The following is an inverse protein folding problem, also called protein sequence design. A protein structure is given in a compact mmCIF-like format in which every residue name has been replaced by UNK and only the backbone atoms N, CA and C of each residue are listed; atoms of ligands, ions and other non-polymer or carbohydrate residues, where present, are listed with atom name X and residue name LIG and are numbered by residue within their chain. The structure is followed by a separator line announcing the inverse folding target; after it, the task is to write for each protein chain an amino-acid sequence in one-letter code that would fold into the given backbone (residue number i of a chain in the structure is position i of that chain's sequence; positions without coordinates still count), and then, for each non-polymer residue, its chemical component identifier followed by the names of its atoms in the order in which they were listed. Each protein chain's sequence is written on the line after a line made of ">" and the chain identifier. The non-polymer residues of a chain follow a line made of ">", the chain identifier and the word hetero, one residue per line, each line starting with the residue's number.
data_IF_142976512949
#
_entry.id   IF_142976512949
#
_cell.length_a   1.000
_cell.length_b   1.000
_cell.length_c   1.000
_cell.angle_alpha   90.00
_cell.angle_beta   90.00
_cell.angle_gamma   90.00
#
_symmetry.space_group_name_H-M   'P 1'
#
loop_
_entity.id
_entity.type
_entity.pdbx_description
1 polymer ?
#
# COMPACT_ATOMS: atom_id res chain seq x y z
N UNK A 1 -40.35 -34.92 23.36
CA UNK A 1 -40.68 -34.04 22.76
C UNK A 1 -39.65 -32.68 23.03
N UNK A 2 -39.43 -31.60 22.22
CA UNK A 2 -39.16 -30.09 22.58
C UNK A 2 -37.35 -30.41 22.94
N UNK A 3 -36.59 -29.66 22.21
CA UNK A 3 -37.03 -28.63 21.66
C UNK A 3 -35.58 -28.37 20.75
N UNK A 4 -35.92 -28.49 19.12
CA UNK A 4 -34.77 -28.18 18.06
C UNK A 4 -34.63 -26.37 18.38
N UNK A 5 -33.81 -25.82 18.88
CA UNK A 5 -34.06 -24.47 18.33
C UNK A 5 -32.63 -24.42 17.38
N UNK A 6 -33.31 -24.11 15.76
CA UNK A 6 -32.93 -23.79 15.19
C UNK A 6 -32.51 -22.49 15.33
N UNK A 7 -31.60 -21.66 15.64
CA UNK A 7 -30.71 -20.48 15.48
C UNK A 7 -30.82 -19.97 14.00
N UNK A 8 -31.93 -19.85 13.50
CA UNK A 8 -31.79 -19.07 12.17
C UNK A 8 -30.73 -17.72 12.16
N UNK A 9 -29.70 -17.71 11.43
CA UNK A 9 -28.90 -16.59 11.72
C UNK A 9 -29.86 -16.19 10.55
N UNK A 10 -30.38 -14.62 10.13
CA UNK A 10 -30.61 -13.83 9.13
C UNK A 10 -30.06 -13.30 8.38
N UNK A 11 -29.24 -14.15 7.46
CA UNK A 11 -28.32 -13.07 6.39
C UNK A 11 -28.83 -12.23 5.88
N UNK A 12 -29.37 -11.09 5.86
CA UNK A 12 -29.63 -9.97 4.98
C UNK A 12 -28.94 -10.14 3.29
N UNK A 13 -29.80 -10.62 2.78
CA UNK A 13 -29.23 -11.14 1.60
C UNK A 13 -28.69 -9.49 0.83
N UNK A 14 -28.05 -9.59 -0.11
CA UNK A 14 -27.53 -7.99 -1.07
C UNK A 14 -28.78 -7.02 -1.18
N UNK A 15 -29.68 -7.86 -1.72
CA UNK A 15 -31.18 -7.03 -2.40
C UNK A 15 -31.85 -6.16 -0.71
N UNK A 16 -31.33 -6.64 0.85
CA UNK A 16 -32.16 -5.84 1.36
C UNK A 16 -31.05 -5.10 1.95
N UNK A 17 -29.52 -4.66 1.70
CA UNK A 17 -28.92 -3.59 1.73
C UNK A 17 -28.93 -2.49 1.03
N UNK A 18 -29.17 -2.97 -0.32
CA UNK A 18 -29.40 -1.95 -1.19
C UNK A 18 -30.68 -0.46 -1.04
N UNK A 19 -31.96 -1.35 0.17
CA UNK A 19 -32.98 -0.55 0.63
C UNK A 19 -32.59 0.34 1.64
N UNK A 20 -31.72 0.18 2.59
CA UNK A 20 -30.96 0.80 4.00
C UNK A 20 -30.38 2.23 3.30
N UNK A 21 -31.36 3.05 4.02
CA UNK A 21 -30.35 4.48 4.46
C UNK A 21 -29.50 4.71 4.52
N UNK A 22 -28.09 5.42 4.31
CA UNK A 22 -26.67 5.65 4.66
C UNK A 22 -26.96 5.56 6.32
N UNK A 23 -27.32 5.81 7.04
CA UNK A 23 -26.77 5.75 8.52
C UNK A 23 -27.56 4.55 8.74
N UNK A 24 -28.42 4.11 8.49
CA UNK A 24 -28.74 2.08 8.75
C UNK A 24 -27.81 1.46 8.56
N UNK A 25 -27.19 1.43 7.30
CA UNK A 25 -25.92 0.76 6.47
C UNK A 25 -25.07 0.91 7.16
N UNK A 26 -24.12 2.48 7.72
CA UNK A 26 -23.46 2.52 8.99
C UNK A 26 -23.43 1.70 10.28
N UNK A 27 -24.68 1.98 10.65
CA UNK A 27 -25.28 1.19 12.24
C UNK A 27 -25.05 -0.40 12.28
N UNK A 28 -25.89 -1.09 10.58
CA UNK A 28 -25.52 -2.24 10.42
C UNK A 28 -23.85 -3.26 10.42
N UNK A 29 -23.38 -2.19 9.74
CA UNK A 29 -21.91 -2.41 9.50
C UNK A 29 -21.19 -2.48 10.58
N UNK A 30 -21.43 -1.57 11.55
CA UNK A 30 -20.94 -1.36 13.22
C UNK A 30 -21.62 -2.88 13.94
N UNK A 31 -22.72 -3.25 14.14
CA UNK A 31 -23.12 -4.24 14.51
C UNK A 31 -22.98 -5.63 14.06
N UNK A 32 -22.51 -5.81 12.91
CA UNK A 32 -22.22 -6.74 12.02
C UNK A 32 -20.27 -7.36 11.87
N UNK A 33 -19.52 -6.10 12.64
CA UNK A 33 -18.32 -6.21 12.59
C UNK A 33 -18.47 -5.98 14.27
N UNK A 34 -18.89 -6.20 15.02
CA UNK A 34 -18.97 -6.34 16.28
C UNK A 34 -19.50 -7.73 16.80
N UNK A 35 -20.09 -8.24 16.29
CA UNK A 35 -20.72 -9.87 16.15
C UNK A 35 -19.97 -10.37 15.48
N UNK A 36 -18.89 -10.38 14.33
CA UNK A 36 -18.33 -11.18 13.92
C UNK A 36 -16.94 -10.87 14.82
N UNK A 37 -16.71 -9.97 15.92
CA UNK A 37 -15.55 -10.25 16.56
C UNK A 37 -15.45 -11.14 18.16
N UNK A 38 -17.05 -10.75 18.48
CA UNK A 38 -17.49 -11.77 19.48
C UNK A 38 -17.43 -13.77 18.54
N UNK A 39 -17.73 -13.36 18.14
CA UNK A 39 -17.54 -14.71 16.88
C UNK A 39 -15.65 -15.44 16.95
N UNK A 40 -15.39 -14.38 16.69
CA UNK A 40 -13.48 -14.76 16.88
C UNK A 40 -13.47 -15.48 18.15
N UNK A 41 -13.61 -14.52 19.12
CA UNK A 41 -13.38 -15.08 20.57
C UNK A 41 -13.97 -16.29 21.42
N UNK A 42 -15.07 -16.41 20.94
CA UNK A 42 -15.86 -18.03 20.86
C UNK A 42 -15.33 -18.59 20.31
N UNK A 43 -14.87 -18.95 18.86
CA UNK A 43 -14.17 -19.56 17.82
C UNK A 43 -12.50 -19.70 19.11
N UNK A 44 -11.89 -18.88 19.19
CA UNK A 44 -10.79 -18.97 20.33
C UNK A 44 -10.84 -19.60 21.43
N UNK A 45 -11.92 -19.63 22.28
CA UNK A 45 -12.41 -19.98 23.41
C UNK A 45 -12.74 -21.96 23.07
N UNK A 46 -13.30 -21.79 21.75
CA UNK A 46 -12.97 -23.44 21.43
C UNK A 46 -12.02 -24.21 20.99
N UNK A 47 -11.09 -23.63 20.26
CA UNK A 47 -9.76 -24.23 19.96
C UNK A 47 -8.93 -24.31 21.20
N UNK A 48 -8.84 -23.31 22.20
CA UNK A 48 -8.22 -23.73 23.39
C UNK A 48 -9.01 -25.23 24.17
N UNK A 49 -10.11 -25.21 24.11
CA UNK A 49 -10.52 -26.72 24.73
C UNK A 49 -10.18 -27.46 23.83
N UNK A 50 -10.69 -27.76 22.99
CA UNK A 50 -10.18 -28.87 21.39
C UNK A 50 -8.84 -29.13 21.86
N UNK A 51 -8.18 -28.38 21.79
CA UNK A 51 -6.43 -28.81 22.07
C UNK A 51 -6.28 -29.42 23.78
N UNK A 52 -6.67 -28.96 24.96
CA UNK A 52 -6.83 -29.06 26.56
C UNK A 52 -7.19 -30.65 25.59
N UNK A 53 -8.73 -30.95 25.93
CA UNK A 53 -9.22 -32.00 25.41
C UNK A 53 -8.44 -33.04 24.20
N UNK A 54 -7.45 -32.58 24.00
CA UNK A 54 -6.93 -33.30 22.88
C UNK A 54 -7.87 -33.97 21.43
N UNK A 55 -9.40 -33.67 21.57
CA UNK A 55 -10.18 -33.72 20.30
C UNK A 55 -9.75 -33.89 18.98
N UNK A 56 -8.75 -32.91 18.75
CA UNK A 56 -7.80 -32.73 17.40
C UNK A 56 -7.16 -34.54 17.23
N UNK A 57 -6.82 -34.79 17.85
CA UNK A 57 -6.04 -36.41 17.56
C UNK A 57 -7.08 -37.37 17.81
N UNK A 58 -8.05 -37.42 18.41
CA UNK A 58 -9.43 -38.22 18.35
C UNK A 58 -10.21 -38.03 17.08
N UNK A 59 -10.17 -36.89 16.35
CA UNK A 59 -10.65 -36.81 15.19
C UNK A 59 -9.92 -36.62 13.93
N UNK A 60 -8.74 -37.42 14.47
CA UNK A 60 -7.61 -37.88 13.18
C UNK A 60 -6.60 -36.78 12.83
N UNK A 61 -6.85 -35.96 13.09
CA UNK A 61 -5.85 -34.53 13.02
C UNK A 61 -4.70 -34.29 14.04
N UNK A 62 -3.51 -34.47 13.25
CA UNK A 62 -2.01 -34.22 13.69
C UNK A 62 -1.44 -33.36 14.64
N UNK A 63 -2.48 -32.13 14.62
CA UNK A 63 -2.14 -30.88 15.41
C UNK A 63 -3.30 -30.02 15.24
N UNK A 64 -3.30 -29.01 16.59
CA UNK A 64 -4.63 -27.83 16.22
C UNK A 64 -4.60 -27.27 14.63
N UNK A 65 -2.77 -26.90 14.42
CA UNK A 65 -3.09 -26.68 13.06
C UNK A 65 -3.52 -27.35 12.06
N UNK A 66 -3.40 -28.46 11.89
CA UNK A 66 -3.69 -29.74 10.69
C UNK A 66 -5.22 -29.36 10.96
N UNK A 67 -6.21 -29.69 12.23
CA UNK A 67 -7.39 -29.18 12.26
C UNK A 67 -7.84 -28.28 11.73
N UNK A 68 -7.67 -27.18 11.64
CA UNK A 68 -7.98 -25.52 11.60
C UNK A 68 -7.83 -25.28 9.93
N UNK A 69 -6.62 -26.03 9.25
CA UNK A 69 -6.52 -26.33 7.77
C UNK A 69 -7.47 -26.69 7.22
N UNK A 70 -7.48 -28.08 7.78
CA UNK A 70 -8.16 -29.13 6.82
C UNK A 70 -9.75 -29.43 7.35
N UNK A 71 -9.93 -29.27 8.48
CA UNK A 71 -11.52 -29.52 8.87
C UNK A 71 -12.27 -28.25 8.97
N UNK A 72 -11.54 -26.82 9.32
CA UNK A 72 -12.91 -25.64 9.43
C UNK A 72 -12.05 -24.80 8.07
N UNK A 73 -11.17 -25.03 7.38
CA UNK A 73 -11.11 -24.49 6.08
C UNK A 73 -10.35 -23.21 5.96
N UNK A 74 -9.42 -22.94 6.96
CA UNK A 74 -8.65 -21.71 7.50
C UNK A 74 -7.53 -21.80 6.48
N UNK A 75 -7.11 -20.64 6.00
CA UNK A 75 -5.82 -20.54 5.04
C UNK A 75 -4.39 -20.66 6.85
N UNK A 76 -3.66 -20.71 6.22
CA UNK A 76 -2.55 -21.26 6.87
C UNK A 76 -2.17 -19.94 8.05
N UNK A 77 -2.10 -19.13 7.51
CA UNK A 77 -2.06 -17.37 7.60
C UNK A 77 -3.36 -17.51 9.04
N UNK A 78 -4.48 -17.62 8.74
CA UNK A 78 -5.22 -17.39 9.84
C UNK A 78 -5.38 -18.87 10.95
N UNK A 79 -4.96 -19.64 10.02
CA UNK A 79 -4.80 -20.81 11.29
C UNK A 79 -3.78 -20.84 12.13
N UNK A 80 -2.53 -19.91 11.51
CA UNK A 80 -1.20 -19.83 12.44
C UNK A 80 -1.94 -18.76 14.02
N UNK A 81 -2.61 -17.72 13.36
CA UNK A 81 -2.63 -16.83 14.38
C UNK A 81 -4.03 -17.07 15.24
N UNK A 82 -5.04 -17.92 14.64
CA UNK A 82 -6.14 -18.57 15.36
C UNK A 82 -5.26 -19.66 16.64
N UNK A 83 -4.87 -20.03 16.55
CA UNK A 83 -4.06 -21.19 16.75
C UNK A 83 -2.99 -20.46 18.34
N UNK A 84 -2.02 -19.34 17.87
CA UNK A 84 -1.44 -19.51 19.08
C UNK A 84 -2.54 -17.80 19.96
N UNK A 85 -3.63 -17.47 19.19
CA UNK A 85 -4.43 -17.03 20.00
C UNK A 85 -5.58 -17.42 21.00
N UNK A 86 -5.60 -18.87 20.65
CA UNK A 86 -6.32 -20.25 21.49
C UNK A 86 -5.45 -19.83 22.52
N UNK A 87 -4.01 -20.16 22.70
CA UNK A 87 -2.84 -20.17 22.90
C UNK A 87 -3.02 -19.58 24.30
N UNK A 88 -3.02 -18.30 23.74
CA UNK A 88 -2.76 -17.25 24.45
C UNK A 88 -3.91 -16.88 25.73
N UNK A 89 -4.91 -16.81 24.90
CA UNK A 89 -6.53 -16.59 25.43
C UNK A 89 -6.43 -17.93 26.77
N UNK A 90 -6.12 -18.72 26.39
CA UNK A 90 -6.12 -19.92 27.46
C UNK A 90 -5.21 -19.49 28.85
N UNK A 91 -3.91 -19.10 28.14
CA UNK A 91 -3.10 -18.90 29.24
C UNK A 91 -3.86 -17.48 30.22
N UNK A 92 -4.45 -16.44 29.13
CA UNK A 92 -4.57 -14.73 29.54
C UNK A 92 -5.80 -14.84 29.32
N UNK A 93 -7.15 -15.38 30.14
CA UNK A 93 -8.43 -15.04 29.47
C UNK A 93 -8.91 -13.59 29.53
N UNK A 94 -8.62 -12.58 30.11
CA UNK A 94 -8.62 -10.81 29.58
C UNK A 94 -8.32 -10.62 28.36
N UNK A 95 -7.82 -11.56 27.55
CA UNK A 95 -7.55 -10.98 26.04
C UNK A 95 -8.64 -11.35 25.29
N UNK A 96 -9.29 -12.60 25.54
CA UNK A 96 -10.63 -12.72 24.64
C UNK A 96 -11.90 -12.37 24.98
N UNK A 97 -12.10 -11.17 26.21
CA UNK A 97 -13.42 -9.77 26.63
C UNK A 97 -12.57 -8.55 25.33
N UNK A 98 -11.21 -8.43 25.37
CA UNK A 98 -10.54 -7.03 25.12
C UNK A 98 -11.13 -7.71 23.46
N UNK A 99 -10.75 -8.68 22.66
CA UNK A 99 -11.15 -9.39 21.20
C UNK A 99 -12.97 -9.25 21.00
N UNK A 100 -13.67 -9.18 22.15
CA UNK A 100 -15.02 -9.50 21.98
C UNK A 100 -15.64 -8.16 21.94
N UNK A 101 -14.93 -7.22 22.52
CA UNK A 101 -15.50 -5.37 22.72
C UNK A 101 -14.78 -4.80 21.57
N UNK A 102 -13.55 -5.43 20.98
CA UNK A 102 -12.61 -4.77 20.21
C UNK A 102 -11.50 -3.89 21.16
N UNK A 103 -11.35 -4.15 21.38
CA UNK A 103 -9.80 -3.08 22.14
C UNK A 103 -8.72 -4.24 21.97
N UNK A 104 -8.52 -5.20 21.11
CA UNK A 104 -8.06 -5.69 20.63
C UNK A 104 -8.05 -6.89 19.55
N UNK A 105 -7.31 -6.72 18.54
CA UNK A 105 -7.93 -7.93 17.47
C UNK A 105 -7.09 -9.14 17.17
N UNK A 106 -7.35 -9.85 16.51
CA UNK A 106 -6.66 -11.36 16.84
C UNK A 106 -5.02 -11.56 16.32
N UNK A 107 -4.94 -10.53 15.14
CA UNK A 107 -3.12 -10.56 15.00
C UNK A 107 -1.83 -9.29 16.02
N UNK A 108 -2.80 -8.73 16.67
CA UNK A 108 -2.29 -8.19 17.78
C UNK A 108 -1.86 -9.24 19.05
N UNK A 109 -3.11 -9.95 19.08
CA UNK A 109 -2.99 -11.04 20.18
C UNK A 109 -1.63 -11.97 19.60
N UNK A 110 -1.64 -12.43 18.06
CA UNK A 110 -1.06 -13.59 18.31
C UNK A 110 0.71 -12.63 17.85
N UNK A 111 0.96 -11.28 18.02
CA UNK A 111 2.04 -10.62 17.90
C UNK A 111 2.26 -10.57 19.23
N UNK A 112 1.55 -10.65 20.25
CA UNK A 112 2.11 -10.56 21.89
C UNK A 112 2.02 -12.30 22.85
N UNK A 113 1.62 -13.25 21.70
CA UNK A 113 1.31 -14.31 22.32
C UNK A 113 2.70 -14.69 23.38
N UNK A 114 3.88 -14.72 22.33
CA UNK A 114 5.28 -15.22 22.74
C UNK A 114 5.72 -14.26 23.82
N UNK A 115 5.57 -13.46 24.30
CA UNK A 115 6.25 -12.59 25.11
C UNK A 115 4.82 -12.04 26.21
N UNK A 116 3.76 -12.55 26.31
CA UNK A 116 2.71 -12.65 27.34
C UNK A 116 3.52 -13.43 28.54
N UNK A 117 3.83 -12.95 29.66
CA UNK A 117 3.65 -13.99 30.93
C UNK A 117 2.88 -13.05 32.03
N UNK A 118 3.00 -14.00 32.86
CA UNK A 118 1.87 -14.01 34.59
C UNK A 118 2.27 -12.53 34.77
N UNK A 119 3.52 -11.90 34.82
CA UNK A 119 3.73 -11.11 35.43
C UNK A 119 4.05 -9.53 34.33
N UNK A 120 3.19 -9.81 33.18
CA UNK A 120 3.91 -8.64 32.24
C UNK A 120 2.08 -8.51 31.81
N UNK A 121 1.32 -9.65 31.73
CA UNK A 121 0.35 -9.58 30.61
C UNK A 121 -1.20 -8.57 30.64
N UNK A 122 -1.28 -7.70 32.14
CA UNK A 122 -2.22 -6.99 32.35
C UNK A 122 -1.93 -5.46 31.57
N UNK A 123 -0.87 -4.88 32.12
CA UNK A 123 -0.30 -3.77 31.52
C UNK A 123 0.62 -4.34 30.11
N UNK A 124 0.59 -4.96 29.71
CA UNK A 124 0.90 -5.48 28.25
C UNK A 124 -0.51 -5.33 27.37
N UNK A 125 -1.64 -5.86 27.88
CA UNK A 125 -2.46 -5.93 27.50
C UNK A 125 -3.25 -4.58 27.04
N UNK A 126 -3.12 -4.04 28.15
CA UNK A 126 -3.36 -2.62 28.61
C UNK A 126 -2.73 -1.84 27.59
N UNK A 127 -1.71 -1.48 27.58
CA UNK A 127 -0.71 -0.62 26.59
C UNK A 127 -1.22 -1.00 25.23
N UNK A 128 -1.40 -1.93 24.78
CA UNK A 128 -2.01 -2.80 23.11
C UNK A 128 -3.62 -2.14 22.84
N UNK A 129 -3.85 -1.60 24.25
CA UNK A 129 -5.82 -1.64 23.66
C UNK A 129 -5.78 -0.46 22.85
N UNK A 130 -7.10 -0.69 22.06
CA UNK A 130 -6.96 0.22 20.81
C UNK A 130 -5.94 0.82 19.81
N UNK A 131 -5.50 -0.02 19.53
CA UNK A 131 -3.72 0.13 19.17
C UNK A 131 -3.89 -0.77 17.71
N UNK A 132 -3.27 0.39 16.70
CA UNK A 132 -3.12 -0.61 15.02
C UNK A 132 -2.27 -1.99 15.53
N UNK A 133 -2.03 -2.64 14.67
CA UNK A 133 -1.17 -3.23 14.18
C UNK A 133 0.33 -2.47 13.72
N UNK A 134 0.67 -1.57 13.57
CA UNK A 134 2.35 -0.58 13.94
C UNK A 134 2.40 -0.38 15.07
N UNK A 135 1.29 0.29 15.85
CA UNK A 135 1.27 0.72 17.14
C UNK A 135 1.81 -0.11 18.06
N UNK A 136 1.22 -1.61 18.05
CA UNK A 136 1.22 -2.59 18.77
C UNK A 136 2.85 -2.82 18.59
N UNK A 137 3.42 -3.11 17.30
CA UNK A 137 4.36 -2.87 17.11
C UNK A 137 6.01 -2.25 17.84
N UNK A 138 4.99 -0.82 17.94
CA UNK A 138 5.44 0.60 18.91
C UNK A 138 5.77 0.02 20.39
N UNK A 139 4.59 -0.49 20.66
CA UNK A 139 4.37 -0.77 21.87
C UNK A 139 5.53 -2.22 22.23
N UNK A 140 5.90 -3.10 21.49
CA UNK A 140 6.50 -4.28 22.01
C UNK A 140 8.09 -3.80 21.88
N UNK A 141 8.37 -2.49 21.29
CA UNK A 141 9.74 -1.83 20.72
C UNK A 141 10.06 -1.91 22.11
N UNK A 142 9.16 -0.54 22.84
CA UNK A 142 9.27 0.01 24.04
C UNK A 142 9.49 -1.37 25.23
N UNK A 143 8.52 -2.41 25.57
CA UNK A 143 8.69 -3.62 25.94
C UNK A 143 9.88 -4.42 26.12
N UNK A 144 10.34 -5.02 25.04
CA UNK A 144 11.73 -5.50 24.55
C UNK A 144 11.97 -5.18 23.55
N UNK A 145 13.17 -3.97 23.95
CA UNK A 145 14.45 -3.09 23.10
C UNK A 145 15.66 -4.39 22.50
N UNK A 146 15.26 -4.38 21.14
CA UNK A 146 16.69 -4.69 20.72
C UNK A 146 17.61 -4.43 20.87
N UNK A 147 18.87 -4.83 20.93
CA UNK A 147 20.03 -4.20 20.88
C UNK A 147 20.55 -3.86 19.17
N UNK A 148 20.98 -2.16 19.59
CA UNK A 148 21.30 -1.82 18.06
C UNK A 148 22.16 -2.62 16.60
N UNK A 149 21.31 -3.16 15.74
CA UNK A 149 21.47 -3.78 14.87
C UNK A 149 22.76 -2.80 13.53
N UNK A 150 24.25 -3.47 13.61
CA UNK A 150 24.96 -2.23 13.01
C UNK A 150 24.41 -2.06 11.79
N UNK A 151 24.48 -1.08 11.13
CA UNK A 151 24.25 -0.72 10.11
C UNK A 151 25.45 -1.56 8.49
N UNK A 152 24.50 -2.86 8.04
CA UNK A 152 25.02 -3.66 7.52
C UNK A 152 24.49 -3.43 5.52
N UNK A 153 25.49 -3.44 5.09
CA UNK A 153 25.66 -2.94 3.39
C UNK A 153 25.75 -4.71 3.18
N UNK A 154 25.07 -5.21 2.91
CA UNK A 154 25.29 -6.68 2.45
C UNK A 154 24.82 -6.89 1.01
N UNK A 155 25.77 -7.18 0.32
CA UNK A 155 24.83 -7.91 -1.33
C UNK A 155 24.13 -9.56 -1.39
N UNK A 156 23.03 -9.30 -1.05
CA UNK A 156 22.03 -10.22 -1.57
C UNK A 156 22.93 -10.94 -2.70
N UNK A 157 23.38 -11.98 -2.30
CA UNK A 157 24.31 -13.26 -3.01
C UNK A 157 22.68 -14.32 -3.30
N UNK A 158 22.11 -14.27 -4.84
CA UNK A 158 21.59 -15.30 -4.88
C UNK A 158 21.99 -16.69 -4.72
N UNK A 159 21.33 -17.49 -3.36
CA UNK A 159 21.57 -18.77 -3.08
C UNK A 159 22.50 -19.70 -3.12
N UNK A 160 23.06 -20.13 -2.17
CA UNK A 160 23.63 -21.31 -2.09
C UNK A 160 23.60 -21.81 -0.48
N UNK A 161 22.96 -22.75 0.16
CA UNK A 161 22.79 -23.45 1.49
C UNK A 161 23.88 -23.57 2.72
N UNK A 162 23.33 -23.43 3.90
CA UNK A 162 24.17 -23.44 5.22
C UNK A 162 23.28 -23.06 6.21
N UNK A 163 22.78 -24.09 6.89
CA UNK A 163 21.50 -24.02 8.05
C UNK A 163 22.36 -22.71 9.21
N UNK A 164 20.98 -22.06 9.76
CA UNK A 164 19.64 -22.80 10.27
C UNK A 164 18.73 -21.78 10.84
N UNK A 165 17.79 -22.30 10.63
CA UNK A 165 16.60 -21.69 11.46
C UNK A 165 15.69 -20.64 11.14
N UNK A 166 14.41 -20.41 10.08
CA UNK A 166 13.41 -19.06 10.45
C UNK A 166 12.60 -19.06 9.39
N UNK A 167 12.05 -19.82 8.87
CA UNK A 167 11.13 -19.65 7.68
C UNK A 167 10.10 -18.56 7.63
N UNK A 168 10.53 -17.47 6.76
CA UNK A 168 8.76 -17.16 6.44
C UNK A 168 9.28 -17.03 4.82
N UNK A 169 8.06 -17.46 3.93
CA UNK A 169 7.61 -16.71 3.00
C UNK A 169 7.97 -15.77 2.12
N UNK A 170 7.75 -16.32 0.20
CA UNK A 170 8.36 -16.35 -0.83
C UNK A 170 7.07 -15.10 -1.01
N UNK A 171 7.55 -13.78 -0.62
CA UNK A 171 6.71 -12.94 -1.76
C UNK A 171 8.21 -11.87 -2.20
N UNK A 172 8.38 -12.58 -3.26
CA UNK A 172 9.41 -11.57 -4.58
C UNK A 172 8.96 -10.15 -4.58
N UNK A 173 8.71 -9.17 -4.24
CA UNK A 173 8.61 -8.01 -4.98
C UNK A 173 9.20 -6.86 -3.69
N UNK A 174 10.10 -6.36 -3.71
CA UNK A 174 10.10 -4.75 -2.88
C UNK A 174 9.05 -4.84 -1.71
N UNK A 175 9.67 -4.75 -0.64
CA UNK A 175 9.03 -3.94 0.29
C UNK A 175 10.01 -3.19 1.23
N UNK A 176 10.26 -1.80 1.13
CA UNK A 176 10.94 -0.89 2.00
C UNK A 176 9.64 -1.17 3.37
N UNK A 177 10.72 -2.12 4.58
CA UNK A 177 10.19 -1.93 5.64
C UNK A 177 10.90 -1.15 6.46
N UNK A 178 9.73 0.07 7.40
CA UNK A 178 10.46 0.51 7.97
C UNK A 178 9.58 -0.08 9.61
N UNK A 179 10.94 -0.73 10.15
CA UNK A 179 10.32 -1.19 11.69
C UNK A 179 10.50 -0.21 12.75
N UNK A 180 9.50 0.18 13.51
CA UNK A 180 9.95 1.03 14.97
C UNK A 180 11.27 0.08 15.66
N UNK A 181 12.66 0.88 16.03
CA UNK A 181 13.52 0.19 16.92
C UNK A 181 13.37 1.00 18.29
N UNK A 182 12.89 2.33 18.24
CA UNK A 182 12.32 3.03 19.69
C UNK A 182 11.33 4.10 19.59
N UNK A 183 10.62 5.01 20.45
CA UNK A 183 10.03 5.86 20.13
C UNK A 183 10.25 6.91 19.00
N UNK A 184 11.25 6.91 19.06
CA UNK A 184 12.52 7.92 18.07
C UNK A 184 13.67 7.40 17.03
N UNK A 185 13.74 6.27 16.92
CA UNK A 185 14.34 5.36 15.97
C UNK A 185 13.49 4.59 14.85
N UNK A 186 13.86 4.29 13.73
CA UNK A 186 12.84 3.24 12.89
C UNK A 186 14.43 2.70 11.98
N UNK A 187 14.50 1.19 11.86
CA UNK A 187 15.14 0.87 11.07
C UNK A 187 14.35 0.78 9.69
N UNK A 188 15.09 1.15 8.98
CA UNK A 188 15.09 1.76 7.29
C UNK A 188 15.40 0.61 6.49
N UNK A 189 14.79 -0.58 6.24
CA UNK A 189 14.99 -1.60 5.04
C UNK A 189 14.77 -1.55 3.97
N UNK A 190 15.61 -1.56 3.13
CA UNK A 190 15.08 -1.68 1.81
C UNK A 190 16.32 -2.37 0.52
N UNK A 191 16.03 -2.91 -0.47
CA UNK A 191 16.54 -4.05 -0.93
C UNK A 191 17.06 -2.44 -2.53
N UNK A 192 18.00 -1.99 -2.50
CA UNK A 192 18.21 -0.97 -3.35
C UNK A 192 18.93 -1.74 -4.77
N UNK A 193 19.00 -0.61 -5.63
CA UNK A 193 19.97 -1.52 -7.33
C UNK A 193 21.17 -0.93 -6.84
N UNK A 194 21.94 -1.50 -7.95
CA UNK A 194 23.51 -0.99 -8.17
C UNK A 194 23.65 0.73 -8.36
N UNK A 195 23.24 0.90 -9.43
CA UNK A 195 22.80 1.92 -9.59
C UNK A 195 22.57 3.46 -8.01
N UNK A 196 21.73 3.06 -7.30
CA UNK A 196 21.22 3.32 -5.87
C UNK A 196 22.30 3.25 -5.46
N UNK A 197 23.02 2.33 -4.92
CA UNK A 197 24.10 2.35 -4.02
C UNK A 197 25.03 3.18 -4.33
N UNK A 198 25.36 3.01 -6.16
CA UNK A 198 26.29 4.11 -6.81
C UNK A 198 26.16 5.68 -6.18
N UNK A 199 24.83 5.96 -6.53
CA UNK A 199 24.59 7.40 -6.00
C UNK A 199 24.18 7.85 -4.70
N UNK A 200 24.20 6.65 -3.69
CA UNK A 200 24.42 6.70 -2.20
C UNK A 200 26.09 7.01 -1.79
N UNK A 201 26.82 6.03 -1.93
CA UNK A 201 28.26 6.41 -2.15
C UNK A 201 29.02 7.59 -2.83
N UNK A 202 28.36 7.91 -3.55
CA UNK A 202 28.76 9.47 -4.32
C UNK A 202 27.78 10.41 -3.77
N UNK A 203 27.23 10.60 -2.86
CA UNK A 203 26.76 11.24 -1.85
C UNK A 203 27.28 11.81 -0.98
N UNK A 204 27.64 10.13 -0.01
CA UNK A 204 28.37 10.48 1.18
C UNK A 204 29.92 10.66 0.96
N UNK A 205 30.63 10.40 -0.30
CA UNK A 205 31.73 11.05 -0.73
C UNK A 205 32.15 12.79 -0.96
N UNK A 206 30.60 13.16 -1.59
CA UNK A 206 30.51 14.87 -1.39
C UNK A 206 30.36 15.24 -0.23
N UNK A 207 29.74 14.50 0.93
CA UNK A 207 29.36 15.21 2.18
C UNK A 207 30.51 14.90 3.15
N UNK A 208 31.65 14.32 2.63
CA UNK A 208 32.82 13.73 3.98
C UNK A 208 32.81 14.27 4.57
N UNK A 209 33.17 16.07 4.41
CA UNK A 209 33.51 17.02 5.52
C UNK A 209 32.46 17.32 6.46
N UNK A 210 31.10 16.40 6.17
CA UNK A 210 29.89 16.65 6.72
C UNK A 210 29.34 15.38 7.81
N UNK A 211 29.26 14.62 7.10
CA UNK A 211 28.96 13.53 7.47
C UNK A 211 28.60 12.17 6.85
N UNK A 212 29.15 10.95 7.07
CA UNK A 212 29.46 10.13 5.81
C UNK A 212 27.94 9.23 6.50
N UNK A 213 27.30 9.57 7.48
CA UNK A 213 26.22 8.57 8.04
C UNK A 213 25.16 8.72 7.33
N UNK A 214 24.21 7.29 6.78
CA UNK A 214 23.24 7.19 6.17
C UNK A 214 22.61 7.99 6.89
N UNK A 215 21.93 8.14 7.67
CA UNK A 215 20.68 9.03 8.31
C UNK A 215 21.03 10.61 7.75
N UNK A 216 22.27 11.08 8.09
CA UNK A 216 22.32 12.06 7.52
C UNK A 216 22.04 12.44 6.02
N UNK A 217 22.86 11.84 5.26
CA UNK A 217 22.42 11.93 3.52
C UNK A 217 20.88 11.64 3.32
N UNK A 218 20.45 10.54 3.89
CA UNK A 218 18.71 10.41 3.83
C UNK A 218 18.02 11.26 4.04
N UNK A 219 18.27 12.23 5.22
CA UNK A 219 17.57 13.37 5.92
C UNK A 219 17.48 14.37 4.88
N UNK A 220 18.67 14.69 4.69
CA UNK A 220 18.90 15.80 3.60
C UNK A 220 18.61 15.66 2.08
N UNK A 221 18.58 14.31 1.51
CA UNK A 221 18.15 13.78 0.47
C UNK A 221 16.49 13.70 0.41
N UNK A 222 15.81 13.23 1.24
CA UNK A 222 14.29 13.85 1.68
C UNK A 222 13.80 15.31 1.88
N UNK A 223 14.71 15.74 2.43
CA UNK A 223 14.42 17.31 2.94
C UNK A 223 14.39 17.91 1.37
N UNK A 224 15.66 18.07 0.15
CA UNK A 224 15.60 18.16 -1.15
C UNK A 224 14.21 18.15 -1.97
N UNK A 225 13.95 16.49 -1.57
CA UNK A 225 13.17 16.07 -2.51
C UNK A 225 11.67 16.73 -2.31
N UNK A 226 11.42 16.74 -1.24
CA UNK A 226 9.91 17.32 -0.43
C UNK A 226 9.97 18.96 -0.99
N UNK A 227 10.86 19.57 -0.65
CA UNK A 227 11.18 21.48 -0.86
C UNK A 227 11.13 21.11 -2.68
N UNK A 228 12.01 20.40 -3.39
CA UNK A 228 11.29 20.20 -4.96
C UNK A 228 9.37 20.14 -5.36
N UNK A 229 9.50 19.11 -4.29
CA UNK A 229 7.88 18.70 -5.10
C UNK A 229 6.81 19.77 -4.05
N UNK A 230 6.82 19.96 -3.00
CA UNK A 230 6.03 21.05 -2.21
C UNK A 230 6.30 22.43 -3.79
N UNK A 231 7.38 22.71 -3.89
CA UNK A 231 7.60 24.20 -5.01
C UNK A 231 6.18 23.40 -6.08
N UNK A 232 6.91 22.31 -6.68
CA UNK A 232 6.46 22.02 -7.88
C UNK A 232 4.83 21.74 -8.04
N UNK A 233 4.31 21.10 -6.62
CA UNK A 233 2.42 21.15 -6.67
C UNK A 233 2.27 21.84 -5.84
N UNK A 234 3.00 22.41 -5.14
CA UNK A 234 1.66 23.66 -4.32
C UNK A 234 2.27 25.00 -4.79
N UNK A 235 3.17 25.00 -5.17
CA UNK A 235 4.50 26.67 -5.16
C UNK A 235 4.73 27.16 -3.84
N UNK A 236 5.00 26.09 -3.28
CA UNK A 236 5.74 26.47 -1.62
C UNK A 236 7.13 26.60 -2.24
N UNK A 237 7.54 27.98 -2.02
CA UNK A 237 8.86 28.54 -2.25
C UNK A 237 9.41 29.41 -0.98
N UNK A 238 10.52 30.42 -0.63
CA UNK A 238 11.04 31.04 0.14
C UNK A 238 11.25 32.19 -0.42
N UNK A 239 11.36 32.39 -1.61
CA UNK A 239 10.82 33.87 -2.57
C UNK A 239 10.01 33.46 -3.42
N UNK A 240 8.63 34.12 -3.29
CA UNK A 240 7.43 34.63 -4.26
C UNK A 240 8.29 35.61 -4.64
N UNK A 241 7.72 35.95 -6.18
CA UNK A 241 7.35 36.83 -6.99
C UNK A 241 6.28 37.29 -6.64
N UNK A 242 5.98 39.02 -6.79
CA UNK A 242 4.63 39.41 -6.51
C UNK A 242 3.80 38.94 -8.06
N UNK A 243 3.10 38.92 -8.08
CA UNK A 243 2.13 38.08 -9.09
C UNK A 243 1.31 39.94 -9.40
N UNK A 244 1.35 39.88 -10.82
CA UNK A 244 0.48 40.99 -11.77
C UNK A 244 -0.71 40.50 -11.27
N UNK A 245 -1.99 41.39 -11.06
CA UNK A 245 -3.13 41.22 -10.34
C UNK A 245 -3.90 40.85 -11.81
N UNK A 246 -3.83 39.79 -12.49
CA UNK A 246 -4.84 39.07 -13.64
C UNK A 246 -5.45 38.32 -13.14
N UNK A 247 -6.71 38.45 -12.83
CA UNK A 247 -7.76 37.71 -12.19
C UNK A 247 -8.51 36.59 -13.34
N UNK A 248 -7.55 35.47 -13.24
CA UNK A 248 -7.48 34.29 -14.40
C UNK A 248 -8.43 33.23 -13.43
N UNK A 249 -9.47 32.49 -14.32
CA UNK A 249 -10.00 31.20 -13.40
C UNK A 249 -9.41 30.35 -12.96
N UNK A 250 -7.95 30.21 -13.50
CA UNK A 250 -7.13 29.35 -12.88
C UNK A 250 -6.13 29.69 -11.95
N UNK A 251 -6.10 28.55 -10.43
CA UNK A 251 -5.12 29.84 -9.30
C UNK A 251 -4.12 29.73 -9.33
N UNK A 252 -3.73 30.75 -9.16
CA UNK A 252 -1.84 30.82 -9.72
C UNK A 252 -1.59 30.56 -8.20
N UNK A 253 -0.44 30.53 -8.34
CA UNK A 253 0.63 30.03 -7.45
C UNK A 253 0.51 30.31 -6.26
N UNK A 254 0.31 31.33 -6.08
CA UNK A 254 0.09 32.14 -4.92
C UNK A 254 -1.10 31.46 -4.35
N UNK A 255 -1.86 31.64 -5.06
CA UNK A 255 -3.39 31.16 -4.79
C UNK A 255 -3.58 29.09 -3.88
N UNK A 256 -2.40 28.71 -4.91
CA UNK A 256 -2.19 27.02 -4.34
C UNK A 256 -1.35 26.97 -3.09
N UNK A 257 -0.12 27.75 -2.65
CA UNK A 257 0.25 28.13 -1.65
C UNK A 257 -0.20 28.37 -0.19
N UNK A 258 -1.33 29.63 -0.70
CA UNK A 258 -1.97 30.19 0.88
C UNK A 258 -3.12 28.88 1.09
N UNK A 259 -3.69 28.14 -0.36
CA UNK A 259 -4.75 27.06 0.01
C UNK A 259 -4.02 26.16 0.66
N UNK A 260 -2.85 25.47 0.34
CA UNK A 260 -1.79 24.36 0.69
C UNK A 260 -1.21 24.65 2.10
N UNK A 261 -1.32 25.45 2.42
CA UNK A 261 -0.53 26.19 4.48
C UNK A 261 -1.73 26.13 4.59
N UNK A 262 -2.89 27.02 4.50
CA UNK A 262 -4.23 27.43 5.25
C UNK A 262 -4.91 25.34 5.90
N UNK A 263 -4.62 24.80 4.64
CA UNK A 263 -5.54 23.50 4.91
C UNK A 263 -4.66 22.53 5.40
N UNK A 264 -3.32 22.67 6.22
CA UNK A 264 -2.18 21.82 6.78
C UNK A 264 -1.69 20.77 5.77
N UNK A 265 -1.27 20.65 4.36
CA UNK A 265 -1.08 19.61 3.91
C UNK A 265 -2.29 18.19 4.22
N UNK A 266 -3.71 18.60 4.12
CA UNK A 266 -4.85 17.67 4.86
C UNK A 266 -5.99 18.00 3.67
N UNK A 267 -6.76 16.56 3.23
CA UNK A 267 -8.15 16.96 2.90
C UNK A 267 -8.47 17.57 3.68
N UNK A 268 -9.43 18.85 3.61
CA UNK A 268 -10.62 20.11 4.04
C UNK A 268 -11.71 19.25 4.41
N UNK A 269 -12.26 18.26 3.62
CA UNK A 269 -13.50 17.44 3.58
C UNK A 269 -13.66 17.67 5.92
N UNK A 270 -15.14 17.45 5.78
CA UNK A 270 -15.69 17.55 6.96
C UNK A 270 -17.03 17.41 6.71
N UNK A 271 -17.10 15.65 7.09
CA UNK A 271 -18.67 15.02 7.03
C UNK A 271 -19.62 15.69 7.56
N UNK A 272 -20.66 15.37 7.94
CA UNK A 272 -22.01 16.01 8.17
C UNK A 272 -21.90 15.85 9.94
N UNK A 273 -21.24 14.79 10.07
CA UNK A 273 -20.61 14.67 11.52
C UNK A 273 -20.47 15.11 12.18
N UNK A 274 -19.01 16.22 11.35
CA UNK A 274 -18.08 16.98 11.89
C UNK A 274 -16.64 16.18 11.82
N UNK A 275 -16.79 15.36 11.51
CA UNK A 275 -15.48 14.51 11.35
C UNK A 275 -14.35 14.74 9.90
N UNK A 276 -13.24 15.62 10.00
CA UNK A 276 -12.27 15.91 9.12
C UNK A 276 -11.20 14.87 8.62
N UNK A 277 -11.28 14.45 6.63
CA UNK A 277 -10.77 13.61 6.47
C UNK A 277 -9.42 13.59 6.82
N UNK A 278 -8.62 12.48 7.28
CA UNK A 278 -7.13 12.08 7.82
C UNK A 278 -5.81 12.41 6.34
N UNK A 279 -6.64 12.09 5.41
CA UNK A 279 -5.78 12.00 4.32
C UNK A 279 -4.58 13.18 3.83
N UNK A 280 -3.63 12.75 3.65
CA UNK A 280 -2.27 13.68 3.48
C UNK A 280 -1.73 13.23 1.91
N UNK A 281 -2.04 12.30 1.40
CA UNK A 281 -1.63 11.52 -0.26
C UNK A 281 -2.52 12.41 -0.98
N UNK A 282 -2.15 11.89 -2.62
CA UNK A 282 -3.04 12.49 -3.38
C UNK A 282 -4.19 13.18 -3.29
N UNK A 283 -3.85 14.53 -2.81
CA UNK A 283 -4.17 16.17 -2.58
C UNK A 283 -4.57 16.40 -3.77
N UNK A 284 -5.44 16.85 -4.36
CA UNK A 284 -5.85 18.21 -5.49
C UNK A 284 -6.49 19.21 -4.80
N UNK A 285 -6.43 20.45 -5.48
CA UNK A 285 -6.73 21.78 -5.45
C UNK A 285 -8.17 21.45 -6.00
N UNK A 286 -9.25 21.23 -5.13
CA UNK A 286 -10.71 21.42 -5.87
C UNK A 286 -10.75 23.58 -5.10
N UNK A 287 -11.76 23.64 -5.69
CA UNK A 287 -12.68 24.31 -6.34
C UNK A 287 -13.96 24.05 -5.45
N UNK A 288 -14.75 25.13 -4.53
CA UNK A 288 -15.66 25.25 -3.58
C UNK A 288 -17.02 25.20 -4.80
N UNK A 289 -16.91 26.64 -5.56
CA UNK A 289 -17.33 26.41 -6.44
C UNK A 289 -16.71 26.32 -7.67
N UNK A 290 -17.01 25.23 -8.38
CA UNK A 290 -16.53 24.61 -9.59
C UNK A 290 -16.22 25.55 -10.51
N UNK A 291 -15.64 25.37 -11.26
CA UNK A 291 -14.67 26.17 -12.72
C UNK A 291 -16.00 25.97 -13.41
N UNK A 292 -16.34 25.17 -13.89
CA UNK A 292 -17.83 24.82 -15.02
C UNK A 292 -19.11 25.57 -14.75
N UNK A 293 -19.10 25.98 -13.01
CA UNK A 293 -20.24 26.40 -12.65
C UNK A 293 -19.95 28.45 -12.87
N UNK A 294 -18.64 28.71 -12.92
CA UNK A 294 -18.31 30.46 -13.02
C UNK A 294 -17.87 29.99 -11.76
N UNK A 295 -17.40 29.55 -10.89
CA UNK A 295 -16.36 29.89 -9.87
C UNK A 295 -14.84 30.42 -10.53
N UNK A 296 -14.48 31.32 -9.58
CA UNK A 296 -13.15 31.39 -9.62
C UNK A 296 -11.89 31.07 -9.07
N UNK A 297 -10.72 31.50 -9.65
CA UNK A 297 -9.52 30.45 -9.36
C UNK A 297 -8.85 31.44 -7.98
N UNK A 298 -9.27 32.22 -7.15
CA UNK A 298 -8.57 32.79 -5.99
C UNK A 298 -8.50 31.65 -4.82
N UNK A 299 -7.68 32.04 -4.00
CA UNK A 299 -7.69 31.26 -3.27
C UNK A 299 -8.35 30.64 -1.92
N UNK A 300 -9.61 32.47 -1.85
CA UNK A 300 -11.19 31.84 -0.91
C UNK A 300 -11.89 30.84 -1.44
N UNK A 301 -11.77 30.31 -3.15
CA UNK A 301 -12.86 29.36 -3.21
C UNK A 301 -11.83 28.11 -3.43
N UNK A 302 -10.69 28.47 -3.69
CA UNK A 302 -9.61 26.86 -3.47
C UNK A 302 -9.95 25.86 -2.03
N UNK A 303 -9.90 24.76 -1.98
CA UNK A 303 -9.47 23.76 -0.69
C UNK A 303 -8.82 23.17 -1.25
N UNK A 304 -7.90 22.01 -0.54
CA UNK A 304 -7.53 20.53 -0.92
C UNK A 304 -8.43 19.49 -0.52
N UNK A 305 -8.35 18.67 -1.37
CA UNK A 305 -9.14 17.60 -1.27
C UNK A 305 -8.20 16.26 -1.34
N UNK A 306 -8.86 15.28 -0.84
CA UNK A 306 -7.84 13.92 -1.90
C UNK A 306 -8.94 13.93 -2.93
N UNK A 307 -7.94 12.86 -3.74
CA UNK A 307 -9.19 12.25 -4.79
C UNK A 307 -10.37 11.91 -4.64
N UNK A 308 -10.37 10.87 -3.62
CA UNK A 308 -12.10 10.60 -3.40
C UNK A 308 -12.90 11.73 -3.06
N UNK A 309 -12.65 12.25 -2.27
CA UNK A 309 -13.36 13.29 -1.74
C UNK A 309 -13.35 14.12 -3.08
N UNK A 310 -12.69 14.43 -3.84
CA UNK A 310 -12.67 14.88 -5.25
C UNK A 310 -13.53 15.09 -6.33
N UNK A 311 -13.39 13.28 -6.02
CA UNK A 311 -14.46 12.93 -6.95
C UNK A 311 -16.23 12.52 -6.30
N UNK A 312 -16.39 12.57 -5.18
CA UNK A 312 -17.75 13.07 -4.44
C UNK A 312 -18.36 13.91 -4.38
N UNK A 313 -16.93 15.16 -4.64
CA UNK A 313 -17.80 16.59 -4.94
C UNK A 313 -18.18 17.22 -6.39
N UNK A 314 -17.08 16.74 -6.95
CA UNK A 314 -17.74 16.54 -8.97
C UNK A 314 -18.83 16.01 -9.18
N UNK A 315 -19.05 14.73 -8.63
CA UNK A 315 -20.31 13.76 -8.43
C UNK A 315 -21.78 14.70 -7.82
N UNK A 316 -21.48 15.41 -6.93
CA UNK A 316 -22.52 16.06 -6.34
C UNK A 316 -22.81 17.39 -6.78
N UNK A 317 -21.83 17.82 -7.46
CA UNK A 317 -21.70 19.50 -8.36
C UNK A 317 -22.51 18.57 -9.96
N UNK A 318 -22.21 18.05 -10.82
CA UNK A 318 -22.45 17.77 -11.66
C UNK A 318 -23.00 16.52 -12.51
N UNK A 319 -23.60 15.89 -11.09
CA UNK A 319 -24.10 14.90 -11.20
C UNK A 319 -22.96 13.12 -11.98
N UNK A 320 -23.40 12.11 -10.91
CA UNK A 320 -22.94 11.26 -11.14
C UNK A 320 -22.28 10.56 -12.97
N UNK A 321 -23.92 10.49 -13.75
CA UNK A 321 -24.06 10.19 -15.21
C UNK A 321 -22.68 11.03 -15.86
N UNK A 322 -23.01 12.25 -15.97
CA UNK A 322 -21.89 13.21 -16.75
C UNK A 322 -20.20 12.78 -16.27
N UNK A 323 -20.11 12.58 -14.82
CA UNK A 323 -18.72 12.32 -14.29
C UNK A 323 -18.14 11.22 -15.16
N UNK A 324 -19.13 10.32 -14.97
CA UNK A 324 -18.49 8.45 -15.63
C UNK A 324 -18.59 8.85 -17.01
N UNK A 325 -19.11 9.39 -17.79
CA UNK A 325 -19.40 9.53 -19.11
C UNK A 325 -17.80 10.42 -19.58
N UNK A 326 -17.52 11.83 -18.61
CA UNK A 326 -15.99 11.61 -19.05
C UNK A 326 -15.47 11.21 -18.68
N UNK A 327 -14.93 10.47 -17.55
CA UNK A 327 -14.15 9.40 -17.31
C UNK A 327 -13.98 8.24 -18.34
N UNK A 328 -14.84 7.82 -18.84
CA UNK A 328 -15.03 6.74 -19.58
C UNK A 328 -14.16 7.54 -20.88
N UNK A 329 -14.75 8.74 -21.07
CA UNK A 329 -14.00 9.37 -22.64
C UNK A 329 -12.93 9.58 -22.52
N UNK A 330 -12.23 10.11 -20.95
CA UNK A 330 -10.82 10.25 -21.11
C UNK A 330 -9.79 8.87 -20.98
N UNK A 331 -10.59 7.85 -20.51
CA UNK A 331 -10.05 6.23 -20.58
C UNK A 331 -9.77 6.04 -22.23
N UNK A 332 -10.69 6.19 -22.59
CA UNK A 332 -10.56 5.79 -24.04
C UNK A 332 -9.56 6.64 -24.85
N UNK A 333 -9.37 7.90 -24.48
CA UNK A 333 -8.30 9.09 -25.55
C UNK A 333 -6.78 8.42 -24.86
N UNK A 334 -7.10 8.33 -23.42
CA UNK A 334 -5.80 7.61 -22.74
C UNK A 334 -5.32 6.46 -23.83
N UNK A 335 -6.17 5.14 -24.00
CA UNK A 335 -5.98 4.14 -24.51
C UNK A 335 -5.64 4.32 -25.63
N UNK A 336 -6.08 5.26 -26.46
CA UNK A 336 -5.81 5.35 -27.82
C UNK A 336 -4.51 5.98 -27.77
N UNK A 337 -4.10 7.08 -26.94
CA UNK A 337 -2.59 7.76 -27.14
C UNK A 337 -1.93 6.82 -26.83
N UNK A 338 -2.05 5.52 -25.82
CA UNK A 338 -0.82 5.06 -25.60
C UNK A 338 -0.78 3.35 -26.68
N UNK A 339 -1.52 3.35 -27.27
CA UNK A 339 -2.27 2.69 -28.53
C UNK A 339 -0.62 2.98 -29.35
N UNK A 340 -0.82 4.41 -30.10
CA UNK A 340 -0.37 5.09 -30.87
C UNK A 340 0.79 5.41 -30.13
N UNK A 341 1.42 5.52 -28.90
CA UNK A 341 2.90 5.30 -28.60
C UNK A 341 3.41 4.13 -28.86
N UNK A 342 2.96 3.47 -28.67
CA UNK A 342 2.89 1.59 -28.67
C UNK A 342 3.06 1.55 -30.35
N UNK A 343 2.71 2.01 -30.63
CA UNK A 343 2.89 1.94 -32.20
C UNK A 343 4.08 2.51 -32.99
N UNK A 344 4.69 3.65 -32.78
CA UNK A 344 5.67 4.68 -32.05
C UNK A 344 7.01 3.93 -31.90
N UNK A 345 6.75 3.30 -30.55
CA UNK A 345 7.91 2.84 -30.23
C UNK A 345 7.91 1.52 -30.31
N UNK A 346 7.19 0.75 -31.43
CA UNK A 346 7.38 -0.44 -32.15
C UNK A 346 8.05 -0.14 -33.65
N UNK A 347 7.98 1.05 -34.26
CA UNK A 347 8.46 1.68 -35.41
C UNK A 347 10.03 2.14 -35.17
N UNK A 348 10.00 2.36 -34.09
CA UNK A 348 11.55 3.33 -33.85
C UNK A 348 12.39 1.89 -33.94
N UNK A 349 11.91 0.70 -32.90
CA UNK A 349 12.76 -0.22 -33.02
C UNK A 349 13.18 -0.70 -34.21
N UNK A 350 11.94 -1.18 -35.10
CA UNK A 350 12.36 -1.40 -36.41
C UNK A 350 13.30 -0.50 -37.06
N UNK A 351 13.17 0.53 -37.01
CA UNK A 351 14.24 1.13 -37.51
C UNK A 351 15.62 0.89 -36.79
N UNK A 352 16.02 1.74 -35.68
CA UNK A 352 17.14 1.34 -34.72
C UNK A 352 17.84 -0.07 -35.59
N UNK A 353 16.69 -1.31 -35.47
CA UNK A 353 17.43 -2.71 -36.07
C UNK A 353 17.79 -2.46 -37.50
N UNK A 354 17.02 -2.03 -37.85
CA UNK A 354 17.73 -1.57 -39.53
C UNK A 354 19.17 -1.27 -39.84
N UNK A 355 19.45 0.08 -39.45
CA UNK A 355 20.52 0.41 -39.38
C UNK A 355 21.74 0.10 -38.27
N UNK A 356 21.06 -1.06 -37.55
CA UNK A 356 21.93 -1.78 -36.70
C UNK A 356 23.04 -3.12 -37.74
N UNK A 357 22.16 -3.41 -38.37
CA UNK A 357 22.01 -4.64 -39.40
C UNK A 357 22.95 -4.20 -40.73
N UNK A 358 22.20 -3.22 -40.87
CA UNK A 358 23.70 -1.94 -42.25
C UNK A 358 24.26 -2.09 -41.84
N UNK A 359 24.48 -1.44 -40.53
CA UNK A 359 25.91 -1.19 -39.90
C UNK A 359 26.70 -2.49 -39.66
N UNK A 360 26.38 -3.27 -39.89
CA UNK A 360 26.87 -4.54 -40.15
C UNK A 360 27.58 -5.23 -40.90
N UNK A 361 26.95 -4.49 -41.80
CA UNK A 361 27.37 -5.41 -43.10
C UNK A 361 26.57 -5.62 -44.54
N UNK A 362 25.48 -6.21 -43.63
CA UNK A 362 24.19 -6.90 -44.43
C UNK A 362 23.07 -5.57 -45.65
N UNK A 363 23.25 -6.22 -46.33
CA UNK A 363 22.81 -5.40 -47.75
C UNK A 363 21.53 -4.97 -47.29
N UNK A 364 20.77 -3.48 -47.14
CA UNK A 364 19.99 -2.67 -47.19
C UNK A 364 18.83 -3.79 -47.41
N UNK A 365 18.57 -3.62 -48.79
CA UNK A 365 16.90 -4.93 -49.20
C UNK A 365 16.91 -6.14 -48.50
N UNK A 366 18.19 -6.85 -48.07
CA UNK A 366 17.71 -8.05 -46.92
C UNK A 366 17.41 -7.47 -45.27
N UNK A 367 17.72 -6.64 -45.28
CA UNK A 367 17.59 -6.36 -43.86
C UNK A 367 15.85 -5.36 -43.97
N UNK A 368 15.91 -4.80 -44.94
CA UNK A 368 14.33 -4.57 -44.74
C UNK A 368 13.08 -5.75 -45.13
N UNK A 369 13.36 -6.80 -45.72
CA UNK A 369 12.79 -7.91 -45.10
C UNK A 369 12.76 -8.80 -44.35
N UNK A 370 13.81 -8.61 -43.57
CA UNK A 370 13.85 -9.40 -42.44
C UNK A 370 13.05 -8.47 -41.54
N UNK A 371 13.47 -7.20 -40.89
CA UNK A 371 12.40 -6.37 -40.08
C UNK A 371 11.10 -6.54 -40.40
N UNK A 372 10.69 -6.60 -41.77
CA UNK A 372 9.23 -6.47 -42.40
C UNK A 372 9.11 -8.45 -41.87
N UNK A 373 9.55 -9.32 -42.14
CA UNK A 373 9.27 -10.83 -41.60
C UNK A 373 9.34 -11.17 -39.98
N UNK A 374 9.54 -9.95 -38.84
CA UNK A 374 9.77 -10.18 -37.41
C UNK A 374 8.24 -9.83 -37.23
N UNK A 375 7.46 -8.82 -37.92
CA UNK A 375 5.95 -8.43 -37.91
C UNK A 375 5.66 -8.33 -36.00
N UNK A 376 5.08 -9.15 -35.38
CA UNK A 376 4.18 -8.53 -33.86
C UNK A 376 5.79 -9.16 -33.15
N UNK A 377 6.47 -9.78 -33.62
CA UNK A 377 8.09 -9.88 -32.81
C UNK A 377 8.01 -8.86 -32.02
N UNK A 378 8.56 -8.05 -33.09
CA UNK A 378 8.98 -6.46 -32.60
C UNK A 378 8.28 -5.61 -31.42
N UNK A 379 6.93 -6.35 -31.65
CA UNK A 379 6.29 -5.05 -30.50
C UNK A 379 6.49 -5.95 -29.05
N UNK A 380 6.94 -7.65 -28.93
CA UNK A 380 7.03 -8.15 -27.50
C UNK A 380 8.86 -8.15 -27.13
N UNK A 381 9.71 -8.24 -28.05
CA UNK A 381 10.97 -8.30 -27.87
C UNK A 381 11.62 -7.19 -27.57
N UNK A 382 12.45 -7.28 -26.47
CA UNK A 382 13.78 -6.29 -26.61
C UNK A 382 14.49 -5.92 -28.00
N UNK A 383 14.97 -4.81 -27.86
CA UNK A 383 16.34 -4.38 -29.30
C UNK A 383 17.34 -5.67 -29.26
N UNK A 384 18.10 -5.67 -28.54
CA UNK A 384 18.80 -7.03 -28.30
C UNK A 384 18.45 -8.47 -28.87
N UNK A 385 17.49 -9.02 -28.30
CA UNK A 385 16.61 -10.11 -28.63
C UNK A 385 16.46 -9.91 -30.48
N UNK A 386 16.05 -9.19 -30.76
CA UNK A 386 15.37 -8.40 -32.21
C UNK A 386 16.43 -8.48 -33.14
N UNK A 387 17.65 -8.35 -32.71
CA UNK A 387 18.93 -8.16 -33.26
C UNK A 387 19.51 -9.46 -33.45
N UNK A 388 19.36 -10.60 -32.25
CA UNK A 388 19.64 -11.92 -32.32
C UNK A 388 18.96 -12.53 -33.15
N UNK A 389 17.52 -12.36 -33.51
CA UNK A 389 16.65 -13.51 -34.47
C UNK A 389 16.70 -12.97 -35.64
N UNK A 390 16.86 -11.32 -35.99
CA UNK A 390 17.28 -10.97 -37.09
C UNK A 390 18.90 -11.35 -37.79
N UNK A 391 19.50 -11.67 -37.13
CA UNK A 391 20.97 -12.32 -37.50
C UNK A 391 21.06 -13.57 -38.17
N UNK A 392 20.51 -14.62 -37.36
CA UNK A 392 19.93 -15.62 -37.39
C UNK A 392 18.95 -15.89 -38.78
N UNK A 393 18.79 -15.84 -39.13
CA UNK A 393 17.26 -15.64 -40.54
C UNK A 393 18.36 -14.94 -41.34
N UNK A 394 19.39 -13.68 -41.19
CA UNK A 394 20.46 -13.19 -42.32
C UNK A 394 21.33 -14.28 -42.61
N UNK A 395 22.06 -14.97 -41.54
CA UNK A 395 23.31 -15.67 -41.35
C UNK A 395 22.57 -17.28 -41.26
N UNK A 396 21.51 -18.09 -42.64
CA UNK A 396 21.18 -19.44 -42.46
C UNK A 396 22.60 -20.25 -42.55
N UNK A 397 22.47 -20.93 -41.37
CA UNK A 397 23.83 -22.03 -41.64
C UNK A 397 23.79 -23.09 -42.80
#
# INVERSE_FOLDING_TARGET
>A
MSNQNHERHESNGPQELDALSNDALWQSTLTANAARRRAIARLLMHLALIEERRLHLVRGYSSLYDLCVRCLGMSEGQAHRSVSGAHAARSFPPALEMIADGRLHLTGLSLIAKRLTPENHVQLLEDVAGKTKADILIVLARWFPRPDVPDRVEPVSGGSAGGEQGNLGLDGAQRSRVEPLSEERFLVHFSGSAELKAKLEHAQNLMSHVSRRLEVVFERALDSLIRELENKQWGKTERPRRSGGRKDQRPSRADKREVYERDGAQCSYVSPSGVRCTARAFLQYDHVDPLGKGGGGEARNGRLLCAAHNDLHARQAYGSEVIDEKIRRARATAEQAGAADASQDTKDKCDKLRVALVTMGFKKTECCKVVAALGTEAERLPLDQLIREALLRLTPR
#
